data_IF_708504629025
#
_entry.id   IF_708504629025
#
_cell.length_a   1.000
_cell.length_b   1.000
_cell.length_c   1.000
_cell.angle_alpha   90.00
_cell.angle_beta   90.00
_cell.angle_gamma   90.00
#
_symmetry.space_group_name_H-M   'P 1'
#
loop_
_entity.id
_entity.type
_entity.pdbx_description
1 polymer ?
#
# COMPACT_ATOMS: atom_id res chain seq x y z
N UNK A 1 -1.16 -4.54 -14.70
CA UNK A 1 -1.30 -2.82 -14.78
C UNK A 1 -3.09 -2.97 -14.40
N UNK A 2 -3.19 -1.96 -13.99
CA UNK A 2 -4.88 -1.55 -13.46
C UNK A 2 -5.05 -1.38 -12.00
N UNK A 3 -6.27 -1.22 -12.01
CA UNK A 3 -6.83 -1.02 -10.72
C UNK A 3 -6.86 -2.26 -9.81
N UNK A 4 -5.97 -2.34 -8.25
CA UNK A 4 -6.31 -3.86 -7.49
C UNK A 4 -6.45 -3.00 -6.09
N UNK A 5 -7.71 -4.14 -4.98
CA UNK A 5 -8.01 -3.72 -3.65
C UNK A 5 -6.46 -4.11 -2.55
N UNK A 6 -6.63 -2.95 -1.65
CA UNK A 6 -5.57 -3.55 -0.65
C UNK A 6 -6.38 -4.47 0.17
N UNK A 7 -5.43 -5.42 0.68
CA UNK A 7 -5.90 -5.95 1.99
C UNK A 7 -4.54 -5.80 3.50
N UNK A 8 -5.26 -4.71 3.71
CA UNK A 8 -4.86 -4.38 5.27
C UNK A 8 -3.91 -5.44 6.16
N UNK A 9 -2.50 -5.77 5.98
CA UNK A 9 -2.33 -7.00 7.22
C UNK A 9 -2.44 -6.40 8.68
N UNK A 10 -1.92 -4.92 8.87
CA UNK A 10 -1.85 -4.85 10.37
C UNK A 10 -2.46 -3.19 10.41
N UNK A 11 -3.13 -2.44 11.30
CA UNK A 11 -3.05 -0.80 11.43
C UNK A 11 -2.02 -0.01 11.63
N UNK A 12 -2.24 0.76 10.56
CA UNK A 12 -1.70 2.21 10.48
C UNK A 12 -1.75 3.39 10.21
N UNK A 13 -1.01 4.25 10.99
CA UNK A 13 -1.79 5.95 10.60
C UNK A 13 -1.56 5.97 8.73
N UNK A 14 -0.64 5.23 8.18
CA UNK A 14 -0.75 5.87 6.87
C UNK A 14 -2.56 5.34 6.29
N UNK A 15 -2.95 4.01 6.70
CA UNK A 15 -4.10 4.19 6.11
C UNK A 15 -5.13 4.95 6.72
N UNK A 16 -5.40 6.09 7.61
CA UNK A 16 -6.30 6.60 8.76
C UNK A 16 -7.14 6.75 7.47
N UNK A 17 -8.65 6.95 7.68
CA UNK A 17 -9.59 6.65 6.71
C UNK A 17 -9.52 6.88 5.23
N UNK A 18 -8.74 5.80 5.07
CA UNK A 18 -9.26 4.77 3.68
C UNK A 18 -10.40 4.34 3.94
N UNK A 19 -11.05 3.97 2.81
CA UNK A 19 -12.09 3.36 2.14
C UNK A 19 -12.09 1.70 3.17
N UNK A 20 -12.81 1.04 3.35
CA UNK A 20 -12.69 0.03 3.57
C UNK A 20 -11.81 -1.90 2.87
N UNK A 21 -12.26 -1.30 1.77
CA UNK A 21 -11.21 -1.70 0.54
C UNK A 21 -10.73 -0.82 -0.30
N UNK A 22 -9.49 0.08 0.05
CA UNK A 22 -9.18 1.01 -0.66
C UNK A 22 -8.47 0.16 -1.85
N UNK A 23 -8.60 0.85 -3.12
CA UNK A 23 -8.27 0.51 -4.59
C UNK A 23 -6.91 1.41 -4.98
N UNK A 24 -6.42 0.63 -5.42
CA UNK A 24 -4.95 1.46 -6.10
C UNK A 24 -4.47 1.42 -7.44
N UNK A 25 -3.58 2.15 -8.20
CA UNK A 25 -3.18 1.83 -9.61
C UNK A 25 -1.93 1.07 -9.32
N UNK A 26 -1.92 0.24 -9.88
CA UNK A 26 -0.79 -0.41 -10.22
C UNK A 26 0.07 -0.44 -11.74
N UNK A 27 1.42 -0.47 -12.10
CA UNK A 27 1.67 -0.55 -12.94
C UNK A 27 3.62 -1.54 -13.14
N UNK A 28 3.22 -2.65 -12.82
CA UNK A 28 5.01 -3.47 -13.17
C UNK A 28 4.93 -4.68 -12.83
N UNK A 29 5.76 -5.27 -13.39
CA UNK A 29 5.91 -6.41 -13.84
C UNK A 29 7.17 -7.66 -12.88
N UNK A 30 7.61 -6.83 -12.07
CA UNK A 30 8.55 -7.16 -10.62
C UNK A 30 7.61 -6.81 -9.41
N UNK A 31 7.99 -7.49 -8.65
CA UNK A 31 7.41 -7.28 -7.27
C UNK A 31 8.50 -7.91 -5.95
N UNK A 32 8.18 -7.15 -4.88
CA UNK A 32 9.22 -7.18 -3.91
C UNK A 32 8.78 -8.16 -2.85
N UNK A 33 9.85 -9.13 -2.97
CA UNK A 33 10.06 -10.36 -2.18
C UNK A 33 10.34 -9.85 -0.57
N UNK A 34 9.55 -9.69 0.52
CA UNK A 34 10.21 -9.36 1.80
C UNK A 34 10.50 -10.37 2.48
N UNK A 35 11.88 -10.34 2.67
CA UNK A 35 12.20 -11.40 3.68
C UNK A 35 11.91 -11.36 5.28
N UNK A 36 11.82 -10.39 5.91
CA UNK A 36 10.85 -10.36 7.03
C UNK A 36 9.02 -9.82 6.73
N UNK A 37 8.12 -10.96 6.87
CA UNK A 37 6.91 -10.75 7.20
C UNK A 37 6.66 -9.74 7.91
N UNK A 38 7.17 -9.34 8.80
CA UNK A 38 6.51 -7.75 9.71
C UNK A 38 6.71 -6.94 9.05
N UNK A 39 7.72 -6.72 8.42
CA UNK A 39 8.05 -5.28 7.76
C UNK A 39 6.29 -5.33 6.55
N UNK A 40 5.42 -6.38 6.46
CA UNK A 40 4.58 -5.97 5.29
C UNK A 40 3.26 -5.70 6.20
N UNK A 41 2.81 -4.31 4.92
CA UNK A 41 2.08 -3.53 5.99
C UNK A 41 0.37 -3.78 5.72
N UNK A 42 0.70 -3.95 4.11
CA UNK A 42 -0.61 -4.20 3.22
C UNK A 42 -0.13 -5.54 2.04
N UNK A 43 -0.86 -6.47 1.80
CA UNK A 43 -1.01 -6.99 0.65
C UNK A 43 -2.13 -6.84 -0.89
N UNK A 44 -1.68 -7.37 -1.93
CA UNK A 44 -2.75 -7.53 -2.89
C UNK A 44 -2.34 -8.94 -3.74
N UNK A 45 -3.76 -9.42 -4.23
CA UNK A 45 -3.80 -10.98 -4.95
C UNK A 45 -3.81 -10.15 -6.42
N UNK A 46 -2.52 -11.07 -7.23
CA UNK A 46 -2.96 -10.99 -8.61
C UNK A 46 -2.21 -12.02 -8.80
N UNK A 47 -3.08 -13.29 -9.47
CA UNK A 47 -2.69 -14.40 -9.71
C UNK A 47 -2.26 -14.95 -8.15
N UNK A 48 -0.99 -14.98 -8.20
CA UNK A 48 -1.04 -14.85 -6.37
C UNK A 48 -0.88 -13.99 -5.48
N UNK A 49 -0.85 -13.68 -3.88
CA UNK A 49 -0.43 -12.66 -3.16
C UNK A 49 1.00 -12.13 -3.50
N UNK A 50 0.92 -10.89 -3.32
CA UNK A 50 2.31 -9.67 -2.61
C UNK A 50 1.83 -8.67 -2.26
N UNK A 51 3.26 -8.39 -1.64
CA UNK A 51 3.63 -7.56 -0.95
C UNK A 51 3.11 -6.33 -1.70
N UNK A 52 2.35 -5.41 -1.12
CA UNK A 52 1.95 -4.09 -1.93
C UNK A 52 2.25 -2.74 -0.78
N UNK A 53 2.41 -2.93 0.11
CA UNK A 53 3.28 -2.20 1.25
C UNK A 53 4.05 -2.19 2.33
N UNK A 54 5.07 -1.73 2.41
CA UNK A 54 5.70 -2.27 3.58
C UNK A 54 5.99 -1.09 4.50
N UNK A 55 6.41 -1.19 5.96
CA UNK A 55 6.92 -0.35 6.22
C UNK A 55 7.95 -0.99 7.81
N UNK A 56 9.11 -0.11 7.71
CA UNK A 56 9.89 -0.12 8.81
C UNK A 56 10.28 1.19 9.58
N UNK A 57 10.21 1.21 10.78
CA UNK A 57 10.13 2.19 11.94
C UNK A 57 9.45 3.49 10.62
N UNK A 58 9.97 4.60 10.59
CA UNK A 58 9.82 5.43 9.76
C UNK A 58 9.42 5.76 8.01
N UNK A 59 10.34 4.35 7.90
CA UNK A 59 10.10 3.89 5.97
C UNK A 59 9.78 3.30 5.54
N UNK A 60 8.94 4.08 4.57
CA UNK A 60 7.92 3.53 3.61
C UNK A 60 7.64 2.87 2.57
N UNK A 61 7.52 1.97 1.76
CA UNK A 61 6.91 1.75 0.59
C UNK A 61 6.09 1.31 0.07
N UNK A 62 5.47 1.63 -0.91
CA UNK A 62 4.13 1.26 -1.49
C UNK A 62 5.02 0.74 -3.69
N UNK A 63 4.14 -0.39 -3.61
CA UNK A 63 4.35 -1.23 -5.41
C UNK A 63 3.60 -0.24 -5.96
N UNK A 64 2.06 -0.15 -5.39
CA UNK A 64 1.01 1.07 -6.41
C UNK A 64 1.67 2.96 -6.67
N UNK A 65 0.76 3.30 -7.60
CA UNK A 65 1.43 4.81 -7.50
C UNK A 65 0.08 5.67 -6.41
N UNK A 66 0.43 5.84 -5.20
CA UNK A 66 -0.80 6.77 -4.91
C UNK A 66 -1.17 8.00 -5.52
N UNK A 67 -0.17 8.76 -6.26
CA UNK A 67 0.21 9.71 -7.03
C UNK A 67 -0.99 9.66 -8.80
N UNK A 68 -1.79 8.31 -8.77
CA UNK A 68 -2.74 7.96 -9.94
C UNK A 68 -3.50 7.29 -9.32
N UNK A 69 -3.65 7.70 -7.77
CA UNK A 69 -5.01 6.35 -7.40
C UNK A 69 -6.28 7.38 -7.02
N UNK A 70 -6.34 8.71 -7.68
CA UNK A 70 -7.26 8.91 -7.21
C UNK A 70 -7.52 9.81 -5.71
N UNK A 71 -9.18 9.51 -5.61
CA UNK A 71 -9.48 9.59 -3.84
C UNK A 71 -8.35 8.69 -2.33
N UNK A 72 -8.26 7.52 -2.52
CA UNK A 72 -7.48 6.99 -1.99
C UNK A 72 -5.55 6.93 -2.04
N UNK A 73 -5.39 7.48 -3.26
CA UNK A 73 -3.98 7.94 -3.34
C UNK A 73 -4.16 9.21 -2.81
N UNK A 74 -4.81 10.06 -2.94
CA UNK A 74 -4.82 11.45 -2.34
C UNK A 74 -4.93 11.14 -0.82
N UNK A 75 -5.61 10.38 -0.16
CA UNK A 75 -6.37 10.18 1.12
C UNK A 75 -5.05 9.83 1.77
N UNK A 76 -4.08 8.64 1.12
CA UNK A 76 -2.70 7.77 1.62
C UNK A 76 -1.72 9.34 1.73
N UNK A 77 -1.63 9.68 0.39
CA UNK A 77 -0.26 10.72 0.92
C UNK A 77 -0.77 12.17 1.64
N UNK A 78 -1.98 12.36 1.86
CA UNK A 78 -2.01 12.98 3.28
C UNK A 78 -1.69 12.68 4.81
N UNK A 79 -2.10 11.11 4.55
CA UNK A 79 -1.68 10.65 6.10
C UNK A 79 0.17 10.89 6.13
N UNK A 80 0.63 10.44 5.09
CA UNK A 80 2.22 10.31 5.36
C UNK A 80 2.87 11.48 5.51
N UNK A 81 1.88 12.45 4.73
CA UNK A 81 2.63 13.74 5.48
C UNK A 81 2.27 14.60 6.67
N UNK A 82 1.54 13.64 7.56
CA UNK A 82 1.09 14.16 8.71
C UNK A 82 1.83 13.15 10.08
N UNK A 83 2.20 12.14 9.78
CA UNK A 83 2.91 10.79 10.22
C UNK A 83 4.02 12.20 10.63
N UNK A 84 4.78 11.82 12.21
CA UNK A 84 5.63 12.31 12.98
C UNK A 84 6.80 11.64 13.06
#
# INVERSE_FOLDING_TARGET
MGWNELRLNRPSPLFERLDPNPSFYFVHSFRFEPTDPESVLASCDYGETFCACVQRDQVYGVQFHPEKSQRDGLALLANFCRLN
#
